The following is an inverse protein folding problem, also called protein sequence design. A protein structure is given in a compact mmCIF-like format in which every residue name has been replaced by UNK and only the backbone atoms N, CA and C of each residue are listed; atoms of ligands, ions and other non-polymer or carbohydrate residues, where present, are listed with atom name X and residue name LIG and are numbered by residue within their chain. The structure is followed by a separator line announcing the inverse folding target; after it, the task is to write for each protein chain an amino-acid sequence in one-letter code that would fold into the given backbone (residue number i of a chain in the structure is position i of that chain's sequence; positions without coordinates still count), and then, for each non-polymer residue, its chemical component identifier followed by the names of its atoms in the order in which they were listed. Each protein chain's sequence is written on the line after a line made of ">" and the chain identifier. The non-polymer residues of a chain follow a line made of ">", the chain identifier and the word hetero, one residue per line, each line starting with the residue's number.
data_IF_207320659348
#
_entry.id   IF_207320659348
#
_cell.length_a   1.000
_cell.length_b   1.000
_cell.length_c   1.000
_cell.angle_alpha   90.00
_cell.angle_beta   90.00
_cell.angle_gamma   90.00
#
_symmetry.space_group_name_H-M   'P 1'
#
loop_
_entity.id
_entity.type
_entity.pdbx_description
1 polymer ?
#
# COMPACT_ATOMS: atom_id res chain seq x y z
N UNK A 1 -30.48 -7.64 3.00
CA UNK A 1 -29.54 -7.69 1.04
C UNK A 1 -30.53 -8.04 0.40
N UNK A 2 -30.19 -9.56 0.14
CA UNK A 2 -30.94 -10.07 -0.97
C UNK A 2 -32.76 -9.65 -1.25
N UNK A 3 -33.25 -9.67 -0.07
CA UNK A 3 -34.37 -9.68 0.20
C UNK A 3 -34.91 -7.90 -0.53
N UNK A 4 -34.19 -6.62 -0.23
CA UNK A 4 -34.31 -5.54 0.10
C UNK A 4 -33.73 -5.41 -1.99
N UNK A 5 -32.86 -5.79 -2.53
CA UNK A 5 -32.29 -6.17 -3.77
C UNK A 5 -33.62 -6.63 -4.57
N UNK A 6 -34.13 -7.93 -4.11
CA UNK A 6 -35.09 -8.46 -5.28
C UNK A 6 -36.39 -7.61 -4.67
N UNK A 7 -36.88 -6.78 -4.07
CA UNK A 7 -37.94 -5.80 -3.97
C UNK A 7 -37.51 -4.37 -4.63
N UNK A 8 -36.91 -4.65 -5.39
CA UNK A 8 -36.15 -3.37 -6.42
C UNK A 8 -36.51 -2.31 -6.57
N UNK A 9 -36.73 -1.13 -5.38
CA UNK A 9 -37.71 -0.48 -5.08
C UNK A 9 -36.12 0.79 -4.97
N UNK A 10 -34.92 0.28 -4.86
CA UNK A 10 -33.63 1.19 -4.55
C UNK A 10 -32.43 0.24 -4.95
N UNK A 11 -31.18 1.27 -5.26
CA UNK A 11 -29.58 1.00 -5.43
C UNK A 11 -29.41 1.09 -4.00
N UNK A 12 -29.05 0.20 -3.75
CA UNK A 12 -28.17 -0.04 -1.85
C UNK A 12 -26.57 0.45 -2.65
N UNK A 13 -25.83 1.25 -1.95
CA UNK A 13 -24.47 1.41 -1.86
C UNK A 13 -24.22 1.16 -0.27
N UNK A 14 -23.21 0.50 0.18
CA UNK A 14 -22.40 0.23 0.99
C UNK A 14 -21.19 0.77 1.30
N UNK A 15 -20.67 1.16 2.17
CA UNK A 15 -18.88 1.51 2.68
C UNK A 15 -18.98 0.91 3.90
N UNK A 16 -17.45 0.61 4.11
CA UNK A 16 -16.90 -0.12 5.29
C UNK A 16 -15.48 -0.30 5.22
N UNK A 17 -14.60 -0.14 6.25
CA UNK A 17 -13.77 -0.74 6.25
C UNK A 17 -12.84 -1.61 6.39
N UNK A 18 -14.07 -2.63 7.02
CA UNK A 18 -13.88 -4.36 7.67
C UNK A 18 -14.66 -4.97 6.90
N UNK A 19 -15.80 -4.31 5.73
CA UNK A 19 -16.77 -5.15 4.98
C UNK A 19 -16.10 -5.97 4.42
N UNK A 20 -15.54 -6.48 3.90
CA UNK A 20 -14.81 -7.82 3.58
C UNK A 20 -14.64 -8.51 4.63
N UNK A 21 -14.38 -8.42 5.70
CA UNK A 21 -14.12 -9.66 6.97
C UNK A 21 -15.36 -9.89 7.37
N UNK A 22 -16.43 -9.17 7.78
CA UNK A 22 -17.43 -8.93 8.15
C UNK A 22 -18.65 -9.93 6.89
N UNK A 23 -17.82 -9.45 6.06
CA UNK A 23 -18.62 -10.31 4.75
C UNK A 23 -17.95 -12.33 4.77
N UNK A 24 -17.34 -12.46 5.57
CA UNK A 24 -16.54 -13.58 5.35
C UNK A 24 -17.64 -14.54 6.53
N UNK A 25 -17.79 -13.88 7.55
CA UNK A 25 -18.37 -14.65 8.68
C UNK A 25 -19.74 -14.52 8.43
N UNK A 26 -20.34 -13.87 7.23
CA UNK A 26 -22.03 -13.93 6.85
C UNK A 26 -21.88 -15.61 6.43
N UNK A 27 -23.37 -16.56 6.75
CA UNK A 27 -23.49 -17.73 6.61
C UNK A 27 -23.89 -17.70 5.17
N UNK A 28 -23.99 -17.00 4.77
CA UNK A 28 -24.54 -17.09 2.84
C UNK A 28 -24.08 -15.75 2.67
N UNK A 29 -23.05 -15.78 1.46
CA UNK A 29 -22.91 -14.41 1.15
C UNK A 29 -23.78 -14.25 -0.28
N UNK A 30 -24.63 -13.30 -0.34
CA UNK A 30 -25.69 -13.16 -1.73
C UNK A 30 -25.03 -13.26 -2.62
N UNK A 31 -24.80 -14.35 -3.70
CA UNK A 31 -23.67 -14.13 -4.58
C UNK A 31 -24.64 -14.12 -5.73
N UNK A 32 -24.27 -13.04 -6.28
CA UNK A 32 -25.22 -12.58 -7.63
C UNK A 32 -25.66 -11.09 -7.23
N UNK A 33 -25.74 -11.03 -5.79
CA UNK A 33 -26.53 -9.86 -5.47
C UNK A 33 -26.21 -8.69 -5.42
N UNK A 34 -24.58 -8.85 -5.20
CA UNK A 34 -23.88 -7.82 -4.43
C UNK A 34 -22.45 -7.58 -5.76
N UNK A 35 -22.06 -6.63 -5.73
CA UNK A 35 -20.74 -6.47 -6.44
C UNK A 35 -20.01 -5.55 -5.54
N UNK A 36 -18.45 -6.32 -5.24
CA UNK A 36 -17.42 -5.56 -4.42
C UNK A 36 -16.54 -4.58 -5.13
N UNK A 37 -16.37 -3.39 -4.87
CA UNK A 37 -15.24 -2.58 -5.27
C UNK A 37 -14.74 -2.16 -4.15
N UNK A 38 -12.92 -2.24 -4.04
CA UNK A 38 -12.00 -1.87 -3.39
C UNK A 38 -11.36 -0.49 -3.65
N UNK A 39 -11.84 0.54 -2.69
CA UNK A 39 -11.35 1.81 -2.60
C UNK A 39 -10.04 1.72 -2.54
N UNK A 40 -8.69 2.10 -2.67
CA UNK A 40 -7.55 2.85 -2.69
C UNK A 40 -7.22 4.01 -2.54
N UNK A 41 -5.94 3.97 -1.78
CA UNK A 41 -5.74 5.35 -1.88
C UNK A 41 -5.70 6.20 -3.04
N UNK A 42 -5.36 7.48 -3.56
CA UNK A 42 -5.11 8.08 -4.42
C UNK A 42 -4.03 7.69 -4.95
N UNK A 43 -3.76 7.26 -6.55
CA UNK A 43 -2.36 6.50 -6.92
C UNK A 43 -2.19 8.03 -6.62
N UNK A 44 -0.69 7.67 -7.96
CA UNK A 44 0.17 9.24 -8.37
C UNK A 44 -0.45 10.00 -9.23
N UNK A 45 -0.82 9.61 -10.36
CA UNK A 45 -1.81 9.95 -11.26
C UNK A 45 -2.71 10.92 -10.72
N UNK A 46 -3.41 10.37 -10.05
CA UNK A 46 -4.82 11.14 -8.95
C UNK A 46 -4.01 12.14 -8.23
N UNK A 47 -3.20 12.34 -7.25
CA UNK A 47 -2.25 12.89 -6.75
C UNK A 47 -1.73 14.32 -7.79
N UNK A 48 -1.03 13.77 -8.65
CA UNK A 48 -0.50 14.76 -9.78
C UNK A 48 -1.91 16.14 -9.96
N UNK A 49 -3.31 15.27 -10.45
CA UNK A 49 -4.29 16.07 -10.51
C UNK A 49 -4.61 17.01 -9.71
N UNK A 50 -4.76 16.64 -8.41
CA UNK A 50 -5.13 17.22 -7.24
C UNK A 50 -4.10 18.26 -6.92
N UNK A 51 -2.96 18.06 -6.71
CA UNK A 51 -2.08 19.52 -6.91
C UNK A 51 -1.83 20.62 -8.12
N UNK A 52 -2.62 19.82 -9.14
CA UNK A 52 -2.84 21.55 -10.22
C UNK A 52 -1.70 20.81 -11.60
N UNK A 53 -1.57 19.70 -11.25
CA UNK A 53 -0.67 19.13 -12.84
C UNK A 53 -1.44 19.02 -13.77
N UNK A 54 -1.62 19.92 -15.05
CA UNK A 54 -2.70 19.95 -15.95
C UNK A 54 -2.50 18.47 -17.01
N UNK A 55 -3.70 18.09 -17.41
CA UNK A 55 -4.08 16.77 -18.18
C UNK A 55 -2.91 17.36 -19.33
N UNK A 56 -2.34 18.48 -20.30
CA UNK A 56 -1.72 18.49 -21.08
C UNK A 56 0.08 17.82 -20.52
N UNK A 57 0.48 17.83 -19.59
CA UNK A 57 1.67 17.49 -19.09
C UNK A 57 1.11 16.31 -18.87
N UNK A 58 0.41 15.42 -18.20
CA UNK A 58 0.12 14.34 -18.36
C UNK A 58 -0.03 13.78 -19.83
N UNK A 59 -0.40 14.05 -20.98
CA UNK A 59 -0.28 13.73 -22.06
C UNK A 59 1.05 13.80 -22.46
N UNK A 60 1.74 14.76 -22.32
CA UNK A 60 3.10 14.64 -23.01
C UNK A 60 4.30 13.83 -22.26
N UNK A 61 3.59 13.30 -21.11
CA UNK A 61 4.47 12.33 -20.45
C UNK A 61 3.74 10.72 -21.18
N UNK A 62 2.64 10.54 -21.49
CA UNK A 62 2.02 9.65 -22.20
C UNK A 62 2.93 9.44 -23.91
N UNK A 63 2.66 10.74 -23.75
CA UNK A 63 3.64 10.82 -25.64
C UNK A 63 4.65 10.34 -25.60
N UNK A 64 5.87 11.33 -24.63
CA UNK A 64 7.03 10.98 -24.18
C UNK A 64 7.30 9.30 -24.18
N UNK A 65 6.44 8.79 -23.44
CA UNK A 65 6.53 7.39 -23.05
C UNK A 65 6.57 6.23 -24.25
N UNK A 66 5.29 6.70 -24.95
CA UNK A 66 4.78 5.96 -26.12
C UNK A 66 6.04 6.01 -27.35
N UNK A 67 6.54 7.28 -27.48
CA UNK A 67 8.03 8.13 -28.50
C UNK A 67 9.02 7.26 -27.91
N UNK A 68 9.37 6.56 -27.19
CA UNK A 68 10.66 6.30 -26.16
C UNK A 68 11.37 7.26 -26.27
N UNK A 69 11.30 8.57 -26.05
CA UNK A 69 11.75 10.03 -25.92
C UNK A 69 11.89 10.19 -24.28
N UNK A 70 13.20 11.24 -23.76
CA UNK A 70 13.10 11.58 -22.88
C UNK A 70 11.87 12.70 -22.88
N UNK A 71 11.31 12.94 -21.54
CA UNK A 71 10.54 13.97 -21.01
C UNK A 71 12.07 15.38 -20.68
N UNK A 72 10.88 16.41 -20.96
CA UNK A 72 11.71 18.05 -20.70
C UNK A 72 12.84 17.79 -19.69
N UNK A 73 13.56 18.37 -19.22
CA UNK A 73 14.44 18.46 -18.08
C UNK A 73 13.79 18.96 -17.20
N UNK A 74 13.76 19.90 -17.36
CA UNK A 74 12.79 21.70 -16.75
C UNK A 74 11.36 20.28 -15.58
N UNK A 75 10.42 19.78 -16.86
CA UNK A 75 9.14 19.02 -16.49
C UNK A 75 9.55 18.26 -15.68
N UNK A 76 10.18 17.19 -15.97
CA UNK A 76 10.76 16.27 -15.20
C UNK A 76 11.41 16.40 -13.89
N UNK A 77 12.05 17.29 -13.42
CA UNK A 77 12.73 17.73 -12.29
C UNK A 77 11.31 18.27 -11.49
N UNK A 78 10.43 19.16 -11.97
CA UNK A 78 9.18 19.59 -11.82
C UNK A 78 8.38 18.46 -11.03
N UNK A 79 8.03 17.25 -11.63
CA UNK A 79 7.14 16.00 -11.49
C UNK A 79 8.14 15.44 -10.22
N UNK A 80 9.30 15.40 -10.52
CA UNK A 80 10.12 14.59 -9.26
C UNK A 80 10.11 15.23 -7.87
N UNK A 81 9.46 16.17 -7.78
CA UNK A 81 9.91 17.48 -6.90
C UNK A 81 8.11 17.05 -5.91
N UNK A 82 7.11 16.70 -7.50
CA UNK A 82 5.79 16.57 -6.44
C UNK A 82 5.78 15.06 -6.00
N UNK A 83 6.68 14.41 -6.95
CA UNK A 83 6.97 12.58 -6.55
C UNK A 83 7.32 12.80 -4.64
N UNK A 84 8.52 13.37 -4.39
CA UNK A 84 8.60 13.95 -3.48
C UNK A 84 7.54 13.69 -1.97
N UNK A 85 7.31 15.13 -2.80
CA UNK A 85 5.81 15.16 -1.99
C UNK A 85 4.69 14.20 -1.79
N UNK A 86 5.01 13.63 -2.48
CA UNK A 86 3.46 11.82 -2.76
C UNK A 86 4.45 11.15 -1.65
N UNK A 87 5.51 11.03 -1.33
CA UNK A 87 6.07 10.88 -0.91
C UNK A 87 6.38 10.64 0.69
N UNK A 88 5.51 11.76 0.82
CA UNK A 88 5.30 12.01 2.47
C UNK A 88 4.04 12.15 2.62
N UNK A 89 3.50 12.90 1.86
CA UNK A 89 1.67 13.45 1.96
C UNK A 89 1.34 11.64 1.64
N UNK A 90 1.35 11.30 1.02
CA UNK A 90 0.32 9.73 0.09
C UNK A 90 -0.92 9.92 -0.06
N UNK A 91 -1.74 9.08 -0.75
CA UNK A 91 -2.92 9.12 -1.39
C UNK A 91 -4.10 8.91 -0.24
N UNK A 92 -3.80 8.84 0.86
CA UNK A 92 -5.09 9.03 1.43
C UNK A 92 -5.70 10.37 1.60
N UNK A 93 -6.84 10.02 1.33
CA UNK A 93 -7.77 11.49 1.05
C UNK A 93 -8.22 12.53 1.92
N UNK A 94 -8.23 11.90 3.56
CA UNK A 94 -8.45 13.19 4.36
C UNK A 94 -6.68 13.98 4.36
N UNK A 95 -5.46 12.90 4.17
CA UNK A 95 -4.25 13.78 4.29
C UNK A 95 -3.92 14.81 3.10
N UNK A 96 -4.30 14.09 1.69
CA UNK A 96 -4.08 14.86 0.62
C UNK A 96 -5.14 16.18 0.78
N UNK A 97 -6.72 16.49 1.36
CA UNK A 97 -7.25 17.65 1.73
C UNK A 97 -6.62 18.59 2.48
N UNK A 98 -5.95 17.79 3.27
CA UNK A 98 -5.48 18.37 4.15
C UNK A 98 -4.36 19.47 3.74
N UNK A 99 -3.21 18.59 3.21
CA UNK A 99 -2.35 19.36 2.30
C UNK A 99 -2.81 20.43 1.82
N UNK A 100 -4.06 20.09 0.67
CA UNK A 100 -4.56 21.01 -0.28
C UNK A 100 -4.85 22.51 0.54
N UNK A 101 -5.70 22.41 1.84
CA UNK A 101 -6.24 23.47 2.60
C UNK A 101 -4.87 24.02 3.20
N UNK A 102 -4.13 23.97 3.90
CA UNK A 102 -2.72 23.95 4.57
C UNK A 102 -1.80 24.70 4.17
N UNK A 103 -1.44 23.26 2.84
CA UNK A 103 0.37 23.82 2.61
C UNK A 103 1.34 23.41 3.52
N UNK A 104 0.61 22.66 4.25
CA UNK A 104 1.95 22.07 5.99
C UNK A 104 1.92 21.27 6.60
N UNK A 105 3.02 20.35 6.06
CA UNK A 105 3.90 19.71 6.29
C UNK A 105 3.05 18.32 8.34
N UNK A 106 3.27 19.59 9.04
CA UNK A 106 3.16 19.44 10.44
C UNK A 106 1.32 18.61 10.60
N UNK A 107 1.02 19.41 10.03
CA UNK A 107 -0.74 19.28 9.95
C UNK A 107 -0.93 18.09 9.04
N UNK A 108 -0.23 17.98 8.01
CA UNK A 108 -0.16 16.88 7.39
C UNK A 108 0.27 14.88 8.12
N UNK A 109 1.07 15.44 9.00
CA UNK A 109 1.77 14.45 9.62
C UNK A 109 0.76 13.94 10.52
N UNK A 110 0.23 15.03 11.49
CA UNK A 110 -1.09 15.14 12.75
C UNK A 110 -2.09 13.95 12.16
N UNK A 111 -2.49 14.33 11.01
CA UNK A 111 -3.43 13.51 9.92
C UNK A 111 -2.99 12.11 10.02
N UNK A 112 -2.09 11.99 9.45
CA UNK A 112 -1.36 10.39 9.19
C UNK A 112 -1.47 9.70 10.81
N UNK A 113 -0.92 10.63 11.67
CA UNK A 113 -0.30 9.83 12.73
C UNK A 113 -1.92 9.45 13.39
N UNK A 114 -3.06 10.38 13.21
CA UNK A 114 -4.49 9.97 13.79
C UNK A 114 -4.72 9.03 12.90
N UNK A 115 -5.06 8.38 11.59
CA UNK A 115 -4.93 7.43 10.79
C UNK A 115 -4.22 6.42 11.53
N UNK A 116 -2.87 5.91 11.60
CA UNK A 116 -2.25 5.00 12.08
C UNK A 116 -2.82 4.41 13.56
N UNK A 117 -3.35 5.63 14.67
CA UNK A 117 -3.60 5.67 15.59
C UNK A 117 -5.38 4.69 15.41
N UNK A 118 -5.99 5.08 14.60
CA UNK A 118 -7.19 4.12 14.51
C UNK A 118 -6.75 2.93 14.18
N UNK A 119 -6.11 2.26 13.05
CA UNK A 119 -5.72 1.55 12.42
C UNK A 119 -5.82 0.62 14.01
N UNK A 120 -4.70 0.92 14.51
CA UNK A 120 -4.29 0.28 15.75
C UNK A 120 -5.47 0.08 17.14
N UNK A 121 -6.13 0.90 17.10
CA UNK A 121 -7.47 0.59 17.71
C UNK A 121 -8.54 -0.45 17.08
N UNK A 122 -8.73 -0.45 15.68
CA UNK A 122 -9.59 -1.62 14.83
C UNK A 122 -8.82 -3.00 15.21
N UNK A 123 -7.57 -2.63 15.01
CA UNK A 123 -6.49 -4.23 15.62
C UNK A 123 -7.01 -4.61 16.90
N UNK A 124 -7.01 -3.70 17.62
CA UNK A 124 -7.46 -4.03 19.12
C UNK A 124 -9.05 -4.24 19.39
N UNK A 125 -9.67 -4.57 18.85
CA UNK A 125 -11.27 -4.69 18.47
C UNK A 125 -11.61 -6.00 17.82
N UNK A 126 -10.84 -6.63 17.12
CA UNK A 126 -10.87 -7.50 16.25
C UNK A 126 -10.88 -9.02 16.41
N UNK A 127 -9.78 -9.34 17.70
CA UNK A 127 -9.54 -10.58 18.32
C UNK A 127 -8.37 -10.06 19.26
N UNK A 128 -8.85 -10.26 20.68
CA UNK A 128 -8.48 -9.91 22.20
C UNK A 128 -7.43 -10.65 21.99
N UNK A 129 -7.42 -12.08 21.61
CA UNK A 129 -6.36 -13.22 21.50
C UNK A 129 -5.15 -12.83 20.33
N UNK A 130 -5.51 -12.16 19.57
CA UNK A 130 -4.74 -11.80 18.59
C UNK A 130 -3.93 -10.54 17.85
N UNK A 131 -4.61 -9.61 18.81
CA UNK A 131 -4.28 -7.79 18.73
C UNK A 131 -3.09 -7.75 19.15
N UNK A 132 -2.21 -8.59 19.82
CA UNK A 132 -0.50 -8.14 20.14
C UNK A 132 0.12 -8.87 18.92
N UNK A 133 -0.56 -9.98 18.44
CA UNK A 133 0.46 -9.91 16.93
C UNK A 133 0.27 -9.61 15.68
N UNK A 134 -0.99 -9.00 15.60
CA UNK A 134 -1.26 -8.19 14.37
C UNK A 134 -0.60 -6.61 14.89
N UNK A 135 -0.60 -5.91 15.93
CA UNK A 135 0.28 -5.03 16.02
C UNK A 135 1.76 -5.04 16.08
N UNK A 136 2.08 -6.23 16.60
CA UNK A 136 3.41 -6.71 16.62
C UNK A 136 3.87 -6.37 15.06
N UNK A 137 3.39 -7.06 14.18
CA UNK A 137 3.17 -7.66 12.89
C UNK A 137 3.79 -6.15 11.99
N UNK A 138 2.41 -5.05 12.49
CA UNK A 138 2.17 -3.66 11.55
C UNK A 138 3.59 -2.88 12.45
N UNK A 139 3.98 -3.06 13.60
CA UNK A 139 5.12 -2.19 14.16
C UNK A 139 6.13 -2.75 13.34
N UNK A 140 6.48 -3.62 13.16
CA UNK A 140 7.65 -4.49 12.18
C UNK A 140 7.40 -4.12 10.75
N UNK A 141 6.95 -3.33 9.99
CA UNK A 141 7.01 -2.99 8.61
C UNK A 141 8.20 -1.94 8.65
N UNK A 142 7.99 -0.82 8.92
CA UNK A 142 9.24 0.17 8.36
C UNK A 142 10.24 -0.81 8.87
N UNK A 143 11.06 -1.01 10.03
CA UNK A 143 12.24 -1.70 10.32
C UNK A 143 12.60 -2.88 9.54
N UNK A 144 11.38 -4.05 8.85
CA UNK A 144 11.78 -4.75 8.05
C UNK A 144 12.47 -4.75 6.76
N UNK A 145 11.05 -3.24 6.73
CA UNK A 145 11.64 -2.99 4.58
C UNK A 145 12.97 -2.06 4.49
N UNK A 146 13.49 -1.37 6.10
CA UNK A 146 14.82 -0.88 6.03
C UNK A 146 15.91 -1.97 6.03
N UNK A 147 15.72 -3.11 6.12
CA UNK A 147 16.58 -4.30 6.82
C UNK A 147 16.90 -4.39 5.15
N UNK A 148 18.38 -4.57 4.61
CA UNK A 148 19.28 -5.45 3.62
C UNK A 148 17.95 -5.85 2.56
N UNK A 149 17.47 -7.16 2.99
CA UNK A 149 17.02 -7.86 2.25
C UNK A 149 15.21 -7.77 2.35
N UNK A 150 14.89 -6.35 2.92
CA UNK A 150 13.63 -6.28 2.85
C UNK A 150 12.57 -7.10 3.49
N UNK A 151 12.66 -8.64 3.38
CA UNK A 151 12.25 -9.53 3.83
C UNK A 151 11.57 -9.67 5.41
N UNK A 152 9.84 -10.03 5.72
CA UNK A 152 9.11 -9.96 6.51
C UNK A 152 9.70 -10.94 7.58
N UNK A 153 10.91 -11.03 8.32
CA UNK A 153 11.60 -12.15 9.21
C UNK A 153 10.38 -12.17 10.31
N UNK A 154 9.91 -13.33 10.48
CA UNK A 154 8.72 -14.29 11.60
C UNK A 154 9.95 -14.23 13.14
N UNK A 155 11.32 -14.41 12.67
CA UNK A 155 11.76 -14.57 14.14
C UNK A 155 11.87 -13.76 14.96
N UNK A 156 11.82 -11.96 14.10
CA UNK A 156 12.12 -11.20 15.00
C UNK A 156 10.78 -10.71 15.42
N UNK A 157 9.75 -11.55 14.93
CA UNK A 157 8.28 -11.44 16.31
C UNK A 157 8.92 -12.49 17.18
N UNK A 158 9.14 -13.72 16.85
CA UNK A 158 9.32 -14.39 18.14
C UNK A 158 10.03 -15.99 17.35
N UNK A 159 11.39 -16.04 18.51
CA UNK A 159 11.85 -17.22 17.53
C UNK A 159 11.70 -18.57 17.44
N UNK A 160 10.75 -19.07 18.54
CA UNK A 160 9.60 -20.00 19.11
C UNK A 160 8.57 -20.17 18.40
N UNK A 161 7.81 -19.40 17.73
CA UNK A 161 6.52 -19.58 17.28
C UNK A 161 6.47 -19.36 15.59
N UNK A 162 5.63 -20.57 15.28
CA UNK A 162 5.39 -21.24 13.64
C UNK A 162 4.41 -19.73 13.14
N UNK A 163 5.19 -20.03 12.02
CA UNK A 163 4.05 -19.25 10.66
C UNK A 163 3.09 -19.51 10.94
N UNK A 164 2.59 -20.25 11.00
CA UNK A 164 0.74 -20.67 11.36
C UNK A 164 0.37 -19.92 12.60
N UNK A 165 0.46 -19.50 13.12
CA UNK A 165 0.04 -19.23 14.28
C UNK A 165 -0.06 -17.67 14.00
N UNK A 166 0.49 -17.26 13.23
CA UNK A 166 0.52 -15.63 13.03
C UNK A 166 -0.21 -15.45 11.29
N UNK A 167 -0.66 -16.56 10.32
CA UNK A 167 -0.76 -16.48 9.46
C UNK A 167 -2.54 -15.48 9.19
N UNK A 168 -3.52 -16.11 10.14
CA UNK A 168 -4.93 -15.48 10.10
C UNK A 168 -4.00 -14.04 10.26
N UNK A 169 -3.39 -13.35 11.13
CA UNK A 169 -2.81 -11.84 11.60
C UNK A 169 -2.38 -10.99 10.29
N UNK A 170 -1.72 -11.90 9.18
CA UNK A 170 -1.32 -11.58 8.45
C UNK A 170 -2.54 -11.58 6.67
N UNK A 171 -3.18 -12.13 7.08
CA UNK A 171 -4.52 -11.94 5.91
C UNK A 171 -5.42 -11.02 6.54
N UNK A 172 -5.63 -10.99 7.90
CA UNK A 172 -5.91 -9.76 8.57
C UNK A 172 -5.56 -8.10 7.59
N UNK A 173 -4.25 -8.12 8.16
CA UNK A 173 -3.81 -6.97 7.86
C UNK A 173 -3.84 -6.50 6.15
N UNK A 174 -3.84 -8.00 5.05
CA UNK A 174 -4.28 -7.33 3.59
C UNK A 174 -6.17 -7.42 3.43
N UNK A 175 -6.83 -7.53 4.51
CA UNK A 175 -8.17 -8.05 3.80
C UNK A 175 -8.70 -6.51 4.34
N UNK A 176 -8.16 -5.78 5.32
CA UNK A 176 -8.24 -5.02 5.67
C UNK A 176 -7.36 -3.44 4.88
N UNK A 177 -7.29 -4.12 4.06
CA UNK A 177 -6.18 -3.10 3.77
C UNK A 177 -4.71 -1.61 4.42
N UNK A 178 -4.87 -2.87 5.28
CA UNK A 178 -3.76 -2.24 6.19
C UNK A 178 -2.14 -1.95 5.85
N UNK A 179 -2.05 -3.12 5.34
CA UNK A 179 -0.79 -3.54 4.38
C UNK A 179 -0.60 -4.90 3.37
N UNK A 180 0.18 -4.39 2.55
CA UNK A 180 0.45 -5.26 1.29
C UNK A 180 1.19 -6.24 0.92
N UNK A 181 0.94 -7.35 1.60
CA UNK A 181 1.98 -8.60 0.94
C UNK A 181 2.53 -8.94 -0.13
N UNK A 182 3.59 -9.02 -0.20
CA UNK A 182 4.14 -9.55 -1.44
C UNK A 182 5.22 -10.32 -1.52
N UNK A 183 4.50 -11.45 -2.20
CA UNK A 183 4.78 -12.97 -2.51
C UNK A 183 6.31 -13.45 -2.85
N UNK A 184 7.08 -13.76 -2.91
CA UNK A 184 8.50 -14.53 -3.66
C UNK A 184 7.80 -15.58 -4.22
N UNK A 185 8.11 -15.49 -5.44
CA UNK A 185 7.90 -16.90 -7.07
C UNK A 185 9.53 -17.49 -6.38
N UNK A 186 9.57 -18.77 -7.30
CA UNK A 186 10.13 -19.81 -7.34
C UNK A 186 10.89 -19.45 -8.97
N UNK A 187 9.74 -19.14 -10.16
CA UNK A 187 10.30 -18.67 -11.06
C UNK A 187 9.39 -17.72 -11.54
N UNK A 188 9.51 -16.68 -12.05
CA UNK A 188 8.89 -15.20 -12.99
C UNK A 188 8.29 -15.92 -14.11
N UNK A 189 7.62 -17.26 -13.79
CA UNK A 189 6.77 -17.59 -15.07
C UNK A 189 5.15 -17.75 -14.57
N UNK A 190 4.30 -17.02 -15.85
CA UNK A 190 2.73 -17.09 -15.69
C UNK A 190 2.43 -19.18 -15.28
N UNK A 191 1.35 -19.19 -14.94
CA UNK A 191 0.96 -18.55 -13.34
C UNK A 191 1.55 -18.19 -11.90
N UNK A 192 2.01 -16.66 -11.88
CA UNK A 192 2.88 -16.71 -10.76
C UNK A 192 2.56 -17.14 -9.59
N UNK A 193 1.02 -17.03 -9.18
CA UNK A 193 0.18 -18.19 -8.15
C UNK A 193 0.86 -19.18 -7.87
N UNK A 194 1.30 -20.11 -8.58
CA UNK A 194 1.19 -21.62 -8.82
C UNK A 194 2.72 -21.80 -7.89
N UNK A 195 3.71 -21.02 -8.19
CA UNK A 195 5.32 -20.73 -7.81
C UNK A 195 5.34 -19.64 -6.39
N UNK A 196 4.27 -19.35 -6.05
CA UNK A 196 3.94 -18.88 -4.93
C UNK A 196 5.19 -19.25 -3.41
N UNK A 197 5.54 -18.61 -3.12
CA UNK A 197 6.38 -19.19 -1.78
C UNK A 197 5.08 -18.86 -0.60
N UNK A 198 4.85 -19.46 0.30
CA UNK A 198 3.67 -19.26 1.64
C UNK A 198 4.66 -18.19 2.61
N UNK A 199 6.05 -18.73 3.12
CA UNK A 199 6.88 -17.77 4.39
C UNK A 199 7.48 -16.79 3.14
N UNK A 200 7.87 -16.88 2.39
CA UNK A 200 8.79 -15.46 1.75
C UNK A 200 7.78 -15.00 1.59
N UNK A 201 7.65 -13.76 1.93
CA UNK A 201 7.21 -12.11 1.91
C UNK A 201 7.93 -11.12 2.15
N UNK A 202 7.78 -9.63 1.73
CA UNK A 202 8.08 -8.55 1.65
C UNK A 202 6.72 -8.09 2.11
N UNK A 203 6.25 -6.81 3.04
CA UNK A 203 5.62 -6.33 3.93
C UNK A 203 5.45 -4.80 4.00
N UNK A 204 4.96 -4.42 2.59
CA UNK A 204 4.61 -3.22 2.52
C UNK A 204 3.24 -2.29 3.32
N UNK A 205 3.23 -1.19 3.94
CA UNK A 205 2.12 -0.40 4.08
C UNK A 205 0.71 -0.02 2.61
N UNK A 206 0.05 0.28 3.19
CA UNK A 206 -1.05 0.30 2.16
C UNK A 206 -0.86 1.67 1.66
N UNK A 207 0.09 2.64 2.13
CA UNK A 207 0.18 4.31 1.73
C UNK A 207 1.20 4.61 2.33
N UNK A 208 1.85 5.17 1.24
CA UNK A 208 3.72 5.33 1.37
C UNK A 208 3.94 6.45 2.14
N UNK A 209 2.81 7.56 2.23
CA UNK A 209 2.86 8.64 3.45
C UNK A 209 2.40 8.10 4.70
N UNK A 210 1.48 7.14 5.22
CA UNK A 210 1.63 6.70 5.94
C UNK A 210 2.76 5.71 6.57
N UNK A 211 3.88 5.18 5.70
CA UNK A 211 5.25 4.76 5.91
C UNK A 211 5.95 5.82 6.45
N UNK A 212 5.85 6.44 5.73
CA UNK A 212 6.85 8.33 6.04
C UNK A 212 6.42 8.58 7.07
N UNK A 213 5.31 8.67 7.95
CA UNK A 213 4.77 9.00 9.25
C UNK A 213 5.40 8.37 10.32
N UNK A 214 5.52 7.30 10.09
CA UNK A 214 6.27 6.01 11.26
C UNK A 214 8.09 6.63 11.34
N UNK A 215 8.56 6.92 10.47
CA UNK A 215 9.75 7.67 10.44
C UNK A 215 9.99 8.87 11.89
N UNK A 216 11.11 8.83 12.32
CA UNK A 216 11.31 10.22 13.32
C UNK A 216 11.30 11.42 12.22
N UNK A 217 11.07 12.73 13.62
CA UNK A 217 9.91 13.51 13.11
C UNK A 217 11.76 14.49 12.40
N UNK A 218 11.35 15.19 11.10
CA UNK A 218 12.40 15.57 10.55
C UNK A 218 13.14 14.47 9.34
N UNK A 219 12.65 13.35 9.23
CA UNK A 219 13.14 12.76 7.84
C UNK A 219 12.14 13.03 6.78
N UNK A 220 10.80 13.58 6.69
CA UNK A 220 10.10 14.38 5.97
C UNK A 220 10.58 15.28 5.28
N UNK A 221 11.39 16.11 6.01
CA UNK A 221 11.98 17.46 5.25
C UNK A 221 13.29 17.11 4.63
N UNK A 222 14.05 16.05 4.71
CA UNK A 222 14.93 15.28 3.97
C UNK A 222 14.55 14.74 3.13
N UNK A 223 13.34 14.32 3.02
CA UNK A 223 12.98 13.15 1.67
C UNK A 223 12.80 14.36 0.64
N UNK A 224 11.84 15.40 1.12
CA UNK A 224 11.25 16.65 -0.30
C UNK A 224 12.82 17.23 -0.43
N UNK A 225 14.00 17.65 0.59
CA UNK A 225 15.52 18.12 0.28
C UNK A 225 16.31 17.21 -1.18
N UNK A 226 16.03 15.86 -1.33
CA UNK A 226 16.62 14.67 -1.87
C UNK A 226 17.69 14.43 -0.80
N UNK A 227 17.89 14.32 0.31
CA UNK A 227 18.87 14.46 0.95
C UNK A 227 19.72 12.86 0.76
N UNK A 228 21.43 12.63 0.14
CA UNK A 228 21.62 11.74 -0.26
C UNK A 228 22.25 10.81 0.74
N UNK A 229 22.13 11.38 2.18
CA UNK A 229 21.91 10.32 3.51
C UNK A 229 20.90 9.63 3.93
N UNK A 230 19.83 9.70 3.09
CA UNK A 230 18.71 8.63 3.29
C UNK A 230 18.95 8.07 2.33
N UNK A 231 18.39 6.73 3.03
CA UNK A 231 17.93 5.14 2.23
C UNK A 231 16.56 5.18 2.19
N UNK A 232 16.50 5.66 0.88
CA UNK A 232 14.76 6.06 -0.19
C UNK A 232 14.74 4.58 -0.55
N UNK A 233 15.19 3.74 -0.74
CA UNK A 233 15.06 2.20 -1.61
C UNK A 233 13.99 1.99 -0.76
N UNK A 234 13.43 1.74 0.58
CA UNK A 234 12.19 0.98 1.45
C UNK A 234 10.86 1.76 0.77
N UNK A 235 10.97 3.16 0.93
CA UNK A 235 9.88 4.02 0.61
C UNK A 235 9.79 4.15 -0.31
N UNK A 236 10.50 4.45 -1.63
CA UNK A 236 10.43 4.27 -3.53
C UNK A 236 9.60 2.62 -3.37
N UNK A 237 10.37 1.76 -3.02
CA UNK A 237 9.64 0.30 -3.12
C UNK A 237 7.85 0.16 -2.70
N UNK A 238 8.46 1.02 -1.76
CA UNK A 238 6.78 0.53 -0.39
C UNK A 238 5.57 1.72 -1.99
N UNK A 239 5.85 2.82 -2.39
CA UNK A 239 5.52 3.33 -3.36
C UNK A 239 4.80 2.59 -4.51
N UNK A 240 5.93 1.88 -5.13
CA UNK A 240 5.69 0.97 -6.23
C UNK A 240 4.75 -0.26 -5.70
N UNK A 241 4.65 -0.60 -4.77
CA UNK A 241 3.94 -1.73 -4.09
C UNK A 241 2.36 -0.99 -4.09
N UNK A 242 2.03 0.17 -3.55
CA UNK A 242 0.77 0.93 -3.58
C UNK A 242 0.35 0.84 -5.08
N UNK A 243 1.10 1.59 -5.86
CA UNK A 243 0.75 1.88 -7.24
C UNK A 243 0.53 0.42 -7.82
N UNK A 244 1.62 -0.76 -7.78
CA UNK A 244 0.78 -1.59 -8.77
C UNK A 244 -0.45 -2.12 -7.92
N UNK A 245 -0.52 -2.10 -7.17
CA UNK A 245 -2.12 -2.35 -6.05
C UNK A 245 -3.11 -1.88 -6.68
N UNK A 246 -2.65 -0.60 -6.51
CA UNK A 246 -4.18 0.43 -6.77
C UNK A 246 -4.46 0.02 -8.22
N UNK A 247 -3.77 -0.18 -8.84
CA UNK A 247 -4.00 -0.77 -10.70
C UNK A 247 -4.44 -2.12 -10.89
N UNK A 248 -4.56 -2.57 -9.49
CA UNK A 248 -5.89 -3.98 -9.44
C UNK A 248 -4.46 -5.13 -9.38
N UNK A 249 -3.13 -5.22 -9.68
CA UNK A 249 -2.08 -6.39 -9.44
C UNK A 249 -1.86 -6.76 -8.47
N UNK A 250 -1.64 -8.36 -8.63
CA UNK A 250 -0.95 -8.96 -7.32
C UNK A 250 0.55 -8.83 -7.17
N UNK A 251 0.88 -8.73 -6.09
CA UNK A 251 2.17 -8.07 -5.96
C UNK A 251 3.15 -9.32 -5.61
N UNK A 252 3.67 -9.92 -6.98
CA UNK A 252 5.15 -10.88 -6.33
C UNK A 252 6.54 -9.92 -6.69
N UNK A 253 7.52 -10.88 -6.18
CA UNK A 253 8.99 -10.64 -6.30
C UNK A 253 9.42 -11.76 -6.38
N UNK A 254 10.43 -11.86 -7.05
CA UNK A 254 11.49 -12.97 -7.25
C UNK A 254 13.08 -12.73 -6.98
N UNK A 255 13.46 -13.55 -6.08
CA UNK A 255 15.11 -13.50 -5.75
C UNK A 255 15.94 -15.06 -5.67
N UNK A 256 16.86 -15.13 -6.53
CA UNK A 256 17.60 -16.25 -7.06
C UNK A 256 19.07 -15.60 -6.79
N UNK A 257 19.93 -16.87 -5.97
CA UNK A 257 21.38 -16.51 -5.70
C UNK A 257 22.18 -16.57 -7.48
N UNK A 258 21.36 -17.48 -8.30
CA UNK A 258 22.04 -17.20 -9.72
C UNK A 258 21.58 -16.47 -10.80
N UNK A 259 20.21 -15.49 -10.62
CA UNK A 259 19.57 -14.91 -11.44
C UNK A 259 19.58 -13.78 -11.28
N UNK A 260 19.38 -12.93 -9.85
CA UNK A 260 19.56 -11.62 -9.33
C UNK A 260 18.05 -11.45 -8.55
N UNK A 261 18.05 -10.31 -8.50
CA UNK A 261 16.58 -10.00 -7.45
C UNK A 261 15.92 -9.26 -8.65
N UNK A 262 14.23 -9.51 -9.03
CA UNK A 262 13.16 -8.45 -9.29
C UNK A 262 12.78 -8.23 -7.83
N UNK A 263 12.69 -6.79 -7.68
CA UNK A 263 11.82 -6.30 -6.42
C UNK A 263 10.26 -6.24 -6.93
N UNK A 264 9.90 -6.39 -8.02
CA UNK A 264 8.14 -6.53 -8.82
C UNK A 264 8.23 -7.59 -9.72
N UNK A 265 6.77 -8.23 -9.46
CA UNK A 265 6.74 -9.70 -11.00
C UNK A 265 5.46 -9.36 -10.82
N UNK A 266 4.36 -8.87 -11.76
CA UNK A 266 3.32 -9.01 -12.25
C UNK A 266 2.60 -9.80 -13.04
N UNK A 267 1.70 -10.38 -12.95
CA UNK A 267 0.94 -11.18 -14.76
C UNK A 267 0.00 -9.82 -15.16
N UNK A 268 0.69 -10.25 -16.48
CA UNK A 268 -0.41 -8.78 -17.34
C UNK A 268 -0.76 -9.86 -18.31
N UNK A 269 -2.40 -9.82 -18.44
CA UNK A 269 -3.02 -10.61 -19.32
C UNK A 269 -3.28 -9.51 -21.14
#
# INVERSE_FOLDING_TARGET
>A
MKFLVEEGSYRYIMSGSLLGIEMKDLRSAPVGYIDIWEMYPLDLEEFFGAVGVSDTVMDHIKESWNGMKPVDEVVHAKLMSIVRLYLIVGGMPAVVEKYLETNNLQSVMEVQKAILRLYEVDIAKYDPNRKLYIREIFNLIPPELNAKNKRFILKNLNEKIKFSRYENSFIWLKDTGVALPTFSVEAPTSPLALSRSRNLFKLFQSDVGLLAATYADGIQLRILDDDPDINFGAIYENLVAQEVHCHGFDLYYFNSKKQGELDFVVEYE
#
